data_IF_236143500710
#
_entry.id   IF_236143500710
#
_cell.length_a   1.000
_cell.length_b   1.000
_cell.length_c   1.000
_cell.angle_alpha   90.00
_cell.angle_beta   90.00
_cell.angle_gamma   90.00
#
_symmetry.space_group_name_H-M   'P 1'
#
loop_
_entity.id
_entity.type
_entity.pdbx_description
1 polymer ?
#
# COMPACT_ATOMS: atom_id res chain seq x y z
N UNK A 1 31.84 -43.71 -61.98
CA UNK A 1 32.00 -44.00 -60.45
C UNK A 1 31.14 -42.71 -59.81
N UNK A 2 30.26 -42.43 -59.18
CA UNK A 2 29.64 -41.22 -58.99
C UNK A 2 29.75 -40.95 -57.23
N UNK A 3 30.01 -40.01 -57.15
CA UNK A 3 30.16 -39.53 -55.35
C UNK A 3 29.12 -38.60 -55.30
N UNK A 4 28.08 -39.51 -54.23
CA UNK A 4 27.03 -38.34 -53.72
C UNK A 4 27.25 -37.59 -52.50
N UNK A 5 27.46 -36.67 -52.38
CA UNK A 5 27.73 -35.85 -51.35
C UNK A 5 26.63 -35.69 -50.79
N UNK A 6 26.31 -36.03 -49.52
CA UNK A 6 25.15 -36.05 -48.22
C UNK A 6 25.98 -34.63 -47.49
N UNK A 7 24.72 -33.53 -48.01
CA UNK A 7 25.20 -32.52 -47.05
C UNK A 7 23.97 -32.48 -46.06
N UNK A 8 24.94 -32.86 -44.87
CA UNK A 8 23.74 -32.62 -43.05
C UNK A 8 23.42 -31.24 -42.99
N UNK A 9 22.19 -31.13 -43.07
CA UNK A 9 21.49 -29.29 -42.22
C UNK A 9 21.69 -29.38 -40.82
N UNK A 10 22.84 -29.07 -40.09
CA UNK A 10 22.55 -29.14 -38.83
C UNK A 10 21.88 -28.39 -38.25
N UNK A 11 20.41 -28.52 -37.44
CA UNK A 11 19.26 -27.64 -37.12
C UNK A 11 19.53 -27.11 -35.82
N UNK A 12 19.87 -25.76 -35.66
CA UNK A 12 20.65 -25.16 -34.21
C UNK A 12 19.46 -25.26 -33.83
N UNK A 13 18.37 -25.35 -32.42
CA UNK A 13 17.12 -24.68 -31.84
C UNK A 13 18.18 -23.95 -31.18
N UNK A 14 18.01 -22.66 -31.68
CA UNK A 14 18.29 -21.92 -30.08
C UNK A 14 16.96 -21.50 -29.20
N UNK A 15 17.31 -21.94 -28.03
CA UNK A 15 15.89 -22.16 -26.93
C UNK A 15 16.28 -20.58 -26.59
N UNK A 16 15.58 -19.64 -26.68
CA UNK A 16 14.79 -18.14 -26.37
C UNK A 16 14.70 -18.54 -24.80
N UNK A 17 15.74 -18.09 -23.96
CA UNK A 17 14.93 -17.96 -22.40
C UNK A 17 14.55 -16.28 -22.57
N UNK A 18 13.46 -16.86 -22.38
CA UNK A 18 12.29 -15.48 -22.06
C UNK A 18 12.47 -15.06 -20.70
N UNK A 19 14.05 -14.22 -19.86
CA UNK A 19 13.46 -13.53 -18.67
C UNK A 19 11.62 -12.68 -18.57
N UNK A 20 11.38 -13.20 -17.77
CA UNK A 20 10.44 -12.98 -16.99
C UNK A 20 10.64 -11.60 -16.38
N UNK A 21 9.96 -10.56 -16.37
CA UNK A 21 10.02 -9.32 -15.77
C UNK A 21 9.65 -9.60 -14.26
N UNK A 22 10.38 -9.74 -13.36
CA UNK A 22 10.31 -9.93 -11.79
C UNK A 22 8.98 -8.74 -11.58
N UNK A 23 8.37 -9.21 -10.47
CA UNK A 23 7.85 -7.80 -10.11
C UNK A 23 9.21 -7.25 -8.78
N UNK A 24 9.14 -5.97 -9.00
CA UNK A 24 10.48 -5.22 -8.26
C UNK A 24 9.60 -4.72 -6.89
N UNK A 25 10.63 -5.25 -5.85
CA UNK A 25 10.61 -5.22 -4.49
C UNK A 25 10.79 -3.87 -3.81
N UNK A 26 9.66 -2.94 -3.18
CA UNK A 26 10.66 -2.00 -2.88
C UNK A 26 9.93 -2.15 -1.16
N UNK A 27 10.61 -1.01 -0.17
CA UNK A 27 11.01 -0.94 1.02
C UNK A 27 9.98 0.25 1.22
N UNK A 28 8.81 0.81 1.96
CA UNK A 28 8.38 2.11 2.37
C UNK A 28 9.84 3.05 2.60
N UNK A 29 10.02 3.93 1.77
CA UNK A 29 10.32 5.80 2.46
C UNK A 29 9.77 6.31 3.79
N UNK A 30 9.64 6.36 4.53
CA UNK A 30 8.95 6.70 5.49
C UNK A 30 9.18 8.03 5.60
N UNK A 31 10.08 8.63 5.03
CA UNK A 31 10.44 10.37 4.90
C UNK A 31 9.54 10.87 3.88
N UNK A 32 9.24 10.36 3.03
CA UNK A 32 8.04 10.52 2.02
C UNK A 32 6.91 10.04 1.72
N UNK A 33 6.61 9.00 2.61
CA UNK A 33 5.16 8.37 2.85
C UNK A 33 4.39 9.22 3.88
N UNK A 34 2.80 9.82 3.62
CA UNK A 34 2.26 9.74 4.59
C UNK A 34 1.04 8.70 4.85
N UNK A 35 0.37 8.66 5.99
CA UNK A 35 -1.01 7.85 6.32
C UNK A 35 -1.74 8.76 6.69
N UNK A 36 -2.75 9.39 6.16
CA UNK A 36 -3.63 10.68 6.69
C UNK A 36 -5.05 10.31 6.85
N UNK A 37 -5.60 10.91 7.42
CA UNK A 37 -7.11 10.77 8.07
C UNK A 37 -7.89 12.12 8.14
N UNK A 38 -9.16 11.61 8.19
CA UNK A 38 -10.28 12.79 7.63
C UNK A 38 -11.14 12.46 8.52
N UNK A 39 -11.87 13.49 9.41
CA UNK A 39 -13.27 12.55 10.06
C UNK A 39 -14.41 13.89 10.17
N UNK A 40 -15.32 14.11 10.30
CA UNK A 40 -16.25 15.09 10.48
C UNK A 40 -16.30 15.37 12.01
N UNK A 41 -16.16 16.88 12.15
CA UNK A 41 -16.01 17.29 13.54
C UNK A 41 -17.85 17.70 13.53
N UNK A 42 -19.02 17.00 14.24
CA UNK A 42 -20.43 17.39 14.63
C UNK A 42 -20.69 17.90 13.17
N UNK A 43 -20.24 17.70 12.14
CA UNK A 43 -20.98 18.44 10.71
C UNK A 43 -20.59 19.98 10.73
N UNK A 44 -19.84 20.74 11.97
CA UNK A 44 -19.10 21.53 11.45
C UNK A 44 -17.87 22.04 10.96
N UNK A 45 -17.30 20.53 10.92
CA UNK A 45 -15.83 20.88 10.39
C UNK A 45 -15.17 19.84 10.43
N UNK A 46 -14.19 19.30 9.83
CA UNK A 46 -12.78 17.90 9.73
C UNK A 46 -12.10 18.70 10.63
N UNK A 47 -12.10 17.40 11.91
CA UNK A 47 -10.53 16.88 12.49
C UNK A 47 -9.71 15.74 11.06
N UNK A 48 -8.49 16.53 10.73
CA UNK A 48 -7.09 15.78 10.11
C UNK A 48 -6.08 15.72 11.06
N UNK A 49 -5.90 14.04 10.62
CA UNK A 49 -4.85 13.85 11.74
C UNK A 49 -3.96 12.35 10.35
N UNK A 50 -2.74 12.25 11.25
CA UNK A 50 -1.72 11.37 10.37
C UNK A 50 -1.47 10.02 11.81
N UNK A 51 -0.69 9.46 10.83
CA UNK A 51 -0.22 8.53 11.64
C UNK A 51 1.65 8.73 11.06
N UNK A 52 2.54 8.75 11.93
CA UNK A 52 3.66 9.57 12.27
C UNK A 52 4.86 8.02 12.03
N UNK A 53 4.59 7.05 12.38
CA UNK A 53 5.21 5.93 12.78
C UNK A 53 4.80 4.62 11.78
N UNK A 54 4.98 4.33 11.01
CA UNK A 54 4.79 2.85 9.87
C UNK A 54 5.84 1.94 9.33
N UNK A 55 5.64 1.14 9.15
CA UNK A 55 6.98 0.38 8.14
C UNK A 55 5.89 -0.20 6.97
N UNK A 56 6.21 -0.79 6.05
CA UNK A 56 6.21 -1.92 5.26
C UNK A 56 6.85 -1.84 3.62
N UNK A 57 6.29 -2.88 2.85
CA UNK A 57 6.84 -3.13 1.49
C UNK A 57 5.83 -3.32 0.55
N UNK A 58 5.92 -3.32 -0.28
CA UNK A 58 5.30 -3.57 -1.80
C UNK A 58 6.40 -4.20 -2.68
N UNK A 59 5.95 -4.66 -3.91
CA UNK A 59 5.95 -4.97 -5.05
C UNK A 59 5.12 -4.66 -6.02
N UNK A 60 5.96 -4.27 -7.09
CA UNK A 60 5.04 -3.55 -8.09
C UNK A 60 5.54 -3.87 -9.15
N UNK A 61 4.89 -4.99 -10.69
CA UNK A 61 5.28 -5.03 -12.42
C UNK A 61 4.08 -4.12 -12.82
N UNK A 62 4.78 -2.96 -13.59
CA UNK A 62 3.99 -2.61 -15.00
C UNK A 62 3.55 -3.32 -15.34
N UNK A 63 4.21 -3.97 -15.89
CA UNK A 63 3.39 -5.29 -16.96
C UNK A 63 2.76 -6.34 -16.32
N UNK A 64 3.04 -6.53 -14.93
CA UNK A 64 1.63 -7.51 -14.44
C UNK A 64 1.12 -7.04 -13.41
N UNK A 65 0.53 -5.97 -13.47
CA UNK A 65 -0.03 -4.98 -11.62
C UNK A 65 -0.24 -5.90 -10.77
N UNK A 66 -1.56 -7.10 -11.64
CA UNK A 66 -2.10 -7.81 -10.95
C UNK A 66 -1.02 -8.92 -9.78
N UNK A 67 0.14 -9.05 -9.83
CA UNK A 67 1.14 -9.57 -8.97
C UNK A 67 1.45 -8.79 -8.32
N UNK A 68 1.23 -7.87 -7.96
CA UNK A 68 1.56 -6.43 -7.10
C UNK A 68 1.11 -6.95 -5.27
N UNK A 69 1.62 -6.78 -4.54
CA UNK A 69 1.35 -7.07 -3.44
C UNK A 69 1.73 -5.53 -1.83
N UNK A 70 1.22 -5.96 -1.22
CA UNK A 70 1.67 -4.68 0.11
C UNK A 70 1.38 -5.32 1.12
N UNK A 71 1.98 -5.20 1.64
CA UNK A 71 2.69 -5.40 3.57
C UNK A 71 2.59 -3.99 4.13
N UNK A 72 1.85 -3.03 5.54
CA UNK A 72 2.13 -2.36 5.84
C UNK A 72 1.99 -2.59 7.59
N UNK A 73 2.73 -2.11 8.55
CA UNK A 73 2.28 -1.78 9.66
C UNK A 73 2.40 -0.46 9.93
N UNK A 74 1.71 -0.36 11.10
CA UNK A 74 1.10 1.45 11.70
C UNK A 74 1.55 1.28 12.98
N UNK A 75 2.57 2.07 13.60
CA UNK A 75 2.03 2.16 15.11
C UNK A 75 0.54 3.10 15.46
N UNK A 76 0.00 2.73 16.02
CA UNK A 76 -1.33 3.05 16.86
C UNK A 76 -0.98 4.30 17.62
N UNK A 77 0.18 4.43 18.86
CA UNK A 77 -0.01 5.33 19.14
C UNK A 77 1.06 6.61 18.70
N UNK A 78 1.41 6.58 17.02
CA UNK A 78 2.17 7.73 16.26
C UNK A 78 0.94 8.49 15.80
N UNK A 79 -0.49 8.20 16.15
CA UNK A 79 -1.41 9.21 15.87
C UNK A 79 -1.28 10.89 16.21
N UNK A 80 -1.28 11.61 15.18
CA UNK A 80 -0.97 13.02 15.46
C UNK A 80 -2.15 13.74 14.91
N UNK A 81 -2.91 14.43 15.44
CA UNK A 81 -3.60 15.31 14.91
C UNK A 81 -3.51 17.06 15.04
N UNK A 82 -2.28 17.17 15.86
CA UNK A 82 -1.90 18.54 16.17
C UNK A 82 -2.54 19.31 17.15
N UNK A 83 -3.29 18.39 18.55
CA UNK A 83 -3.92 18.78 19.43
C UNK A 83 -3.14 17.95 20.17
N UNK A 84 -2.19 17.89 21.76
CA UNK A 84 -2.00 16.91 22.25
C UNK A 84 -3.49 16.14 23.11
N UNK A 85 -3.88 17.16 24.01
CA UNK A 85 -5.28 16.57 24.65
C UNK A 85 -6.38 15.30 24.05
N UNK A 86 -6.45 16.00 22.96
CA UNK A 86 -6.99 15.01 21.48
C UNK A 86 -6.02 13.56 20.95
N UNK A 87 -5.16 13.79 20.88
CA UNK A 87 -3.66 12.96 21.02
C UNK A 87 -3.72 11.73 21.78
N UNK A 88 -3.87 12.76 23.31
CA UNK A 88 -4.01 11.71 24.42
C UNK A 88 -5.30 10.82 24.48
N UNK A 89 -6.37 11.39 23.74
CA UNK A 89 -8.02 11.01 24.01
C UNK A 89 -8.05 9.59 22.87
N UNK A 90 -7.33 10.31 21.96
CA UNK A 90 -7.18 9.42 20.58
C UNK A 90 -6.95 7.97 21.15
N UNK A 91 -5.30 7.89 21.68
CA UNK A 91 -4.66 6.77 21.89
C UNK A 91 -5.35 5.75 23.24
N UNK A 92 -6.28 6.58 24.48
CA UNK A 92 -6.98 5.50 25.21
C UNK A 92 -8.01 4.66 24.82
N UNK A 93 -8.84 3.94 25.77
CA UNK A 93 -9.62 2.56 25.74
C UNK A 93 -11.16 3.84 25.16
N UNK A 94 -11.07 4.55 24.69
CA UNK A 94 -11.91 5.21 24.29
C UNK A 94 -12.13 5.53 22.83
N UNK A 95 -10.94 4.88 22.00
CA UNK A 95 -10.76 4.99 20.78
C UNK A 95 -10.21 4.23 20.69
N UNK A 96 -8.50 4.02 20.34
CA UNK A 96 -7.22 3.73 19.50
C UNK A 96 -6.82 2.58 20.30
N UNK A 97 -7.02 2.41 22.24
CA UNK A 97 -6.68 1.46 22.70
C UNK A 97 -5.11 0.75 22.70
N UNK A 98 -4.28 2.25 22.40
CA UNK A 98 -2.81 1.61 21.75
C UNK A 98 -2.34 0.54 22.77
N UNK A 99 -2.57 0.03 23.67
CA UNK A 99 -2.21 -0.40 24.81
C UNK A 99 -2.18 -1.42 24.60
N UNK A 100 -3.56 -2.19 24.10
CA UNK A 100 -4.00 -3.25 23.76
C UNK A 100 -3.94 -3.61 22.23
N UNK A 101 -4.00 -2.72 21.41
CA UNK A 101 -3.94 -2.45 19.87
C UNK A 101 -3.11 -1.65 19.12
N UNK A 102 -1.58 -2.31 19.72
CA UNK A 102 -0.48 -1.45 19.38
C UNK A 102 -0.32 -1.07 17.89
N UNK A 103 -0.90 -1.97 17.14
CA UNK A 103 -0.40 -1.96 15.93
C UNK A 103 -2.02 -1.46 14.68
N UNK A 104 -1.85 -1.07 13.58
CA UNK A 104 -2.85 -1.55 12.68
C UNK A 104 -1.81 -1.93 11.07
N UNK A 105 -2.56 -2.77 11.03
CA UNK A 105 -2.03 -3.60 9.56
C UNK A 105 -3.11 -3.42 8.50
N UNK A 106 -2.32 -3.74 7.43
CA UNK A 106 -3.02 -3.71 6.41
C UNK A 106 -2.07 -5.45 5.19
N UNK A 107 -2.89 -5.94 4.54
CA UNK A 107 -2.12 -7.02 3.78
C UNK A 107 -3.40 -7.03 2.56
N UNK A 108 -2.44 -6.86 1.42
CA UNK A 108 -3.25 -6.97 -0.05
C UNK A 108 -3.61 -8.02 -0.26
N UNK A 109 -4.74 -8.76 -1.01
CA UNK A 109 -5.16 -10.06 -1.76
C UNK A 109 -5.31 -9.88 -2.87
N UNK A 110 -5.27 -8.82 -3.22
CA UNK A 110 -5.54 -8.73 -5.04
C UNK A 110 -5.18 -6.73 -5.18
N UNK A 111 -4.18 -6.99 -6.38
CA UNK A 111 -4.40 -5.98 -7.58
C UNK A 111 -5.33 -5.70 -8.60
N UNK A 112 -6.13 -4.68 -8.69
CA UNK A 112 -6.62 -4.86 -10.38
C UNK A 112 -6.84 -3.49 -10.81
N UNK A 113 -5.82 -3.81 -12.02
CA UNK A 113 -5.77 -2.48 -12.90
C UNK A 113 -7.23 -2.16 -13.57
N UNK A 114 -7.07 -0.78 -12.89
CA UNK A 114 -8.81 -0.10 -13.90
C UNK A 114 -8.05 1.36 -14.97
N UNK A 115 -9.31 1.85 -15.56
CA UNK A 115 -8.89 2.64 -16.67
C UNK A 115 -8.62 4.16 -16.22
N UNK A 116 -8.81 4.43 -14.98
CA UNK A 116 -9.21 5.56 -14.10
C UNK A 116 -7.78 5.71 -13.13
N UNK A 117 -8.18 4.66 -12.09
CA UNK A 117 -7.54 4.70 -11.07
C UNK A 117 -7.49 3.03 -10.83
N UNK A 118 -6.64 2.20 -10.38
CA UNK A 118 -6.68 1.31 -10.34
C UNK A 118 -7.71 0.70 -8.36
N UNK A 119 -7.63 -0.62 -8.41
CA UNK A 119 -8.32 -1.41 -7.24
C UNK A 119 -7.18 -1.71 -6.45
N UNK A 120 -6.77 -1.73 -4.92
CA UNK A 120 -5.59 -2.55 -3.97
C UNK A 120 -6.74 -2.91 -3.24
N UNK A 121 -7.13 -4.53 -3.16
CA UNK A 121 -8.36 -4.87 -2.24
C UNK A 121 -6.97 -5.32 -1.13
N UNK A 122 -7.92 -5.60 0.40
CA UNK A 122 -6.68 -6.43 1.06
C UNK A 122 -7.39 -6.25 2.64
N UNK A 123 -6.93 -6.71 3.75
CA UNK A 123 -7.32 -6.54 4.93
C UNK A 123 -6.88 -5.95 5.84
N UNK A 124 -7.97 -5.24 6.42
CA UNK A 124 -7.20 -4.61 6.79
C UNK A 124 -8.02 -4.27 8.91
N UNK A 125 -7.05 -4.32 9.58
CA UNK A 125 -6.75 -4.89 10.79
C UNK A 125 -7.09 -3.47 11.63
N UNK A 126 -7.91 -3.20 12.21
CA UNK A 126 -7.85 -2.21 13.54
C UNK A 126 -8.73 -2.71 14.82
N UNK A 127 -8.25 -2.31 16.17
CA UNK A 127 -8.21 -2.86 17.65
C UNK A 127 -9.26 -4.40 17.27
N UNK A 128 -7.61 -5.21 16.99
CA UNK A 128 -8.35 -6.97 16.30
C UNK A 128 -9.37 -7.14 15.32
N UNK A 129 -10.25 -6.15 14.93
CA UNK A 129 -10.98 -6.32 14.04
C UNK A 129 -10.42 -6.36 12.20
N UNK A 130 -10.92 -7.44 11.96
CA UNK A 130 -10.29 -7.47 10.22
C UNK A 130 -11.30 -7.22 9.31
N UNK A 131 -11.11 -6.46 8.36
CA UNK A 131 -12.36 -6.16 7.56
C UNK A 131 -11.70 -6.20 6.26
N UNK A 132 -12.54 -6.49 5.08
CA UNK A 132 -11.59 -6.72 3.37
C UNK A 132 -12.54 -4.90 2.87
N UNK A 133 -10.86 -4.32 2.66
CA UNK A 133 -11.23 -2.90 1.93
C UNK A 133 -10.86 -2.69 0.47
N UNK A 134 -11.02 -1.98 0.20
CA UNK A 134 -11.00 -1.56 -1.35
C UNK A 134 -10.68 -0.41 -1.78
N UNK A 135 -8.98 -0.39 -1.88
CA UNK A 135 -8.58 1.22 -1.46
C UNK A 135 -8.33 1.53 -3.29
N UNK A 136 -8.76 2.40 -3.68
CA UNK A 136 -8.30 3.55 -5.10
C UNK A 136 -6.96 3.89 -4.70
N UNK A 137 -6.11 3.23 -6.00
CA UNK A 137 -4.93 3.51 -5.96
C UNK A 137 -4.57 4.04 -7.30
N UNK A 138 -3.44 5.11 -7.60
CA UNK A 138 -2.94 5.56 -8.74
C UNK A 138 -1.51 5.24 -8.83
N UNK A 139 -0.96 5.07 -9.68
CA UNK A 139 0.55 5.45 -9.61
C UNK A 139 1.06 7.28 -10.10
N UNK A 140 1.83 7.65 -9.21
CA UNK A 140 2.09 9.06 -9.34
C UNK A 140 3.71 8.95 -10.47
N UNK A 141 4.41 8.21 -10.19
CA UNK A 141 5.85 7.73 -11.00
C UNK A 141 6.60 6.99 -10.88
N UNK A 142 7.52 6.52 -11.41
CA UNK A 142 8.78 5.63 -10.98
C UNK A 142 9.87 6.37 -11.51
N UNK A 143 11.20 5.58 -11.26
CA UNK A 143 12.25 6.03 -11.80
C UNK A 143 13.47 6.11 -11.00
N UNK A 144 14.54 6.08 -11.55
CA UNK A 144 16.15 6.50 -10.91
C UNK A 144 15.88 7.89 -10.00
N UNK A 145 16.13 7.66 -9.06
CA UNK A 145 16.76 8.70 -8.10
C UNK A 145 18.03 9.63 -8.24
N UNK A 146 18.17 10.90 -7.89
CA UNK A 146 19.30 11.84 -8.10
C UNK A 146 20.60 10.92 -6.86
N UNK A 147 20.47 9.90 -6.29
CA UNK A 147 21.36 9.31 -4.88
C UNK A 147 21.78 8.16 -5.75
N UNK A 148 21.33 7.50 -6.91
CA UNK A 148 21.10 6.07 -7.60
C UNK A 148 20.65 5.12 -6.99
N UNK A 149 19.86 4.82 -6.54
CA UNK A 149 18.57 4.42 -6.17
C UNK A 149 17.01 4.53 -7.14
N UNK A 150 16.46 3.50 -7.24
CA UNK A 150 15.30 3.35 -7.87
C UNK A 150 13.79 3.82 -7.01
N UNK A 151 12.98 4.49 -7.51
CA UNK A 151 11.90 4.57 -6.70
C UNK A 151 10.66 4.58 -7.19
N UNK A 152 9.61 3.87 -6.82
CA UNK A 152 7.89 4.36 -7.07
C UNK A 152 7.30 4.66 -6.38
N UNK A 153 6.29 5.34 -6.64
CA UNK A 153 5.08 6.29 -5.93
C UNK A 153 3.99 6.08 -6.31
N UNK A 154 3.15 6.44 -4.91
CA UNK A 154 1.07 5.60 -5.67
C UNK A 154 0.65 6.57 -4.73
N UNK A 155 -0.49 7.16 -4.87
CA UNK A 155 -1.18 7.80 -4.20
C UNK A 155 -2.17 6.83 -3.90
N UNK A 156 -3.04 6.88 -2.82
CA UNK A 156 -4.27 5.85 -2.16
C UNK A 156 -5.24 6.92 -1.41
N UNK A 157 -6.82 6.25 -1.61
CA UNK A 157 -8.05 6.69 -0.78
C UNK A 157 -8.88 5.71 -0.65
N UNK A 158 -9.28 6.02 0.82
CA UNK A 158 -10.58 4.77 1.11
C UNK A 158 -11.49 5.92 1.65
N UNK A 159 -12.94 5.20 2.44
CA UNK A 159 -13.65 5.45 3.45
C UNK A 159 -13.76 4.41 3.64
N UNK A 160 -13.86 4.58 4.82
CA UNK A 160 -14.46 3.27 6.48
C UNK A 160 -15.04 3.74 6.96
N UNK A 161 -15.69 2.78 7.35
CA UNK A 161 -16.85 3.08 8.36
C UNK A 161 -16.46 3.01 9.41
N UNK A 162 -16.34 3.60 10.40
CA UNK A 162 -15.20 3.07 11.79
C UNK A 162 -16.41 2.65 12.97
N UNK A 163 -17.34 2.90 12.34
CA UNK A 163 -18.10 1.56 13.61
C UNK A 163 -17.87 0.29 13.01
N UNK A 164 -17.93 -0.44 12.04
CA UNK A 164 -17.37 -1.73 11.39
C UNK A 164 -16.07 -2.26 12.34
N UNK A 165 -15.33 -1.67 12.66
CA UNK A 165 -14.12 -1.40 13.57
C UNK A 165 -14.43 -1.35 14.93
N UNK A 166 -15.38 -1.16 15.41
CA UNK A 166 -15.81 -1.41 16.70
C UNK A 166 -15.53 0.20 17.74
N UNK A 167 -15.69 1.27 16.85
CA UNK A 167 -15.46 2.77 17.14
C UNK A 167 -16.75 3.40 17.42
N UNK A 168 -17.06 3.96 17.91
CA UNK A 168 -18.56 4.40 18.46
C UNK A 168 -19.31 5.22 16.86
N UNK A 169 -20.38 4.92 16.61
CA UNK A 169 -21.08 5.14 15.28
C UNK A 169 -21.31 6.58 15.49
N UNK A 170 -21.26 8.01 16.36
CA UNK A 170 -21.23 9.15 15.94
C UNK A 170 -19.80 9.74 15.61
N UNK A 171 -19.01 8.92 15.24
CA UNK A 171 -17.33 8.66 14.95
C UNK A 171 -17.63 9.21 13.49
N UNK A 172 -18.13 8.41 13.09
CA UNK A 172 -18.87 8.30 11.43
C UNK A 172 -17.83 8.10 10.48
N UNK A 173 -17.91 8.41 9.03
CA UNK A 173 -16.84 7.76 8.31
C UNK A 173 -15.37 8.43 8.28
N UNK A 174 -14.34 7.55 7.90
CA UNK A 174 -13.07 8.09 8.34
C UNK A 174 -13.04 7.90 6.73
N UNK A 175 -12.33 9.21 6.34
CA UNK A 175 -11.69 9.12 5.18
C UNK A 175 -9.93 9.53 5.01
N UNK A 176 -9.14 8.24 4.38
CA UNK A 176 -7.91 7.99 4.38
C UNK A 176 -7.40 8.30 3.39
N UNK A 177 -6.41 9.17 3.24
CA UNK A 177 -5.78 9.56 2.43
C UNK A 177 -4.20 8.88 2.33
N UNK A 178 -3.38 8.68 0.86
CA UNK A 178 -2.61 7.89 1.21
C UNK A 178 -1.17 8.97 0.31
N UNK A 179 0.19 8.80 0.70
CA UNK A 179 1.16 9.05 -0.32
C UNK A 179 2.22 8.14 0.62
N UNK A 180 2.41 7.30 -0.84
CA UNK A 180 3.44 6.55 -0.64
C UNK A 180 4.59 6.32 -1.86
N UNK A 181 5.47 6.63 -1.14
CA UNK A 181 7.11 6.41 -1.72
C UNK A 181 7.57 5.16 -1.56
N UNK A 182 8.37 4.47 -2.63
CA UNK A 182 9.13 3.10 -2.16
C UNK A 182 10.48 3.39 -2.66
N UNK A 183 11.53 3.12 -1.96
CA UNK A 183 12.80 2.70 -2.27
C UNK A 183 12.93 1.23 -2.70
N UNK A 184 13.36 0.67 -4.02
CA UNK A 184 13.62 -0.33 -4.40
C UNK A 184 14.63 -1.18 -3.81
N UNK A 185 14.85 -2.54 -3.05
CA UNK A 185 15.39 -3.57 -2.73
C UNK A 185 16.13 -4.71 -3.32
#
# INVERSE_FOLDING_TARGET
MKIKLLLSSLIFTGVLFTTQPMAADYKIDTGHTFVTFKVSHLGYSFTKGRFNDFEGNFSHDANNPSASKVSVTIDAKSVDTNHAERDKDLRSDNFLDVRKHPTITFESTAYMAGSDSDTLKGNLTIFSITKAVAIKVKQVGEGKDPWGGYRSGFRGNVTLNSAEFGMPDWVGDLEIELNVEGIRI
#
